data_IF_647962798800
#
_entry.id   IF_647962798800
#
_cell.length_a   1.000
_cell.length_b   1.000
_cell.length_c   1.000
_cell.angle_alpha   90.00
_cell.angle_beta   90.00
_cell.angle_gamma   90.00
#
_symmetry.space_group_name_H-M   'P 1'
#
loop_
_entity.id
_entity.type
_entity.pdbx_description
1 polymer ?
#
# COMPACT_ATOMS: atom_id res chain seq x y z
N UNK A 1 -19.83 1.01 10.05
CA UNK A 1 -19.63 -0.16 9.55
C UNK A 1 -20.55 -0.30 7.79
N UNK A 2 -20.84 0.31 7.47
CA UNK A 2 -21.44 0.33 5.89
C UNK A 2 -19.77 0.50 4.99
N UNK A 3 -19.06 1.28 5.25
CA UNK A 3 -18.24 1.83 4.54
C UNK A 3 -16.69 0.79 4.75
N UNK A 4 -16.94 -0.12 5.48
CA UNK A 4 -16.11 -1.38 5.95
C UNK A 4 -16.15 -2.44 4.57
N UNK A 5 -17.17 -2.33 4.25
CA UNK A 5 -17.62 -3.72 3.30
C UNK A 5 -16.83 -3.33 1.79
N UNK A 6 -17.21 -2.29 1.45
CA UNK A 6 -16.99 -1.82 -0.19
C UNK A 6 -15.06 -1.92 0.10
N UNK A 7 -14.56 -1.64 1.18
CA UNK A 7 -13.06 -1.16 1.50
C UNK A 7 -12.41 -3.15 1.70
N UNK A 8 -13.35 -3.68 2.14
CA UNK A 8 -12.57 -4.97 2.67
C UNK A 8 -13.56 -5.85 0.89
N UNK A 9 -14.54 -5.91 0.39
CA UNK A 9 -14.83 -6.27 -0.80
C UNK A 9 -13.69 -6.33 -1.85
N UNK A 10 -13.45 -4.94 -2.07
CA UNK A 10 -12.52 -4.22 -3.19
C UNK A 10 -10.79 -4.72 -3.25
N UNK A 11 -10.43 -4.62 -1.23
CA UNK A 11 -9.41 -5.40 -1.27
C UNK A 11 -8.92 -6.90 -1.51
N UNK A 12 -10.22 -7.62 -1.18
CA UNK A 12 -10.28 -9.04 -1.44
C UNK A 12 -10.23 -9.47 -2.74
N UNK A 13 -11.01 -8.51 -3.79
CA UNK A 13 -10.85 -8.75 -5.33
C UNK A 13 -9.63 -8.99 -5.88
N UNK A 14 -8.84 -8.09 -5.00
CA UNK A 14 -7.31 -7.12 -5.86
C UNK A 14 -6.47 -8.39 -5.14
N UNK A 15 -6.77 -8.99 -4.45
CA UNK A 15 -5.92 -9.96 -3.84
C UNK A 15 -6.12 -11.30 -4.36
N UNK A 16 -7.17 -11.66 -4.78
CA UNK A 16 -7.90 -12.43 -5.80
C UNK A 16 -7.71 -12.57 -7.23
N UNK A 17 -7.25 -11.53 -7.81
CA UNK A 17 -6.66 -11.10 -8.79
C UNK A 17 -5.09 -10.86 -9.21
N UNK A 18 -4.43 -10.66 -7.71
CA UNK A 18 -3.08 -10.83 -7.39
C UNK A 18 -2.53 -12.53 -7.75
N UNK A 19 -3.37 -13.21 -6.72
CA UNK A 19 -3.11 -14.58 -6.38
C UNK A 19 -3.53 -15.23 -8.13
N UNK A 20 -4.24 -14.96 -8.76
CA UNK A 20 -4.79 -15.61 -9.90
C UNK A 20 -3.62 -15.10 -11.23
N UNK A 21 -3.49 -14.02 -11.12
CA UNK A 21 -2.13 -13.27 -12.36
C UNK A 21 -0.69 -13.57 -11.91
N UNK A 22 -0.23 -14.20 -10.66
CA UNK A 22 1.03 -14.32 -10.60
C UNK A 22 1.42 -12.76 -10.15
N UNK A 23 1.26 -11.78 -10.63
CA UNK A 23 1.74 -10.39 -10.38
C UNK A 23 2.41 -9.80 -9.26
N UNK A 24 1.72 -10.87 -8.41
CA UNK A 24 2.21 -10.81 -6.84
C UNK A 24 3.84 -10.52 -6.52
N UNK A 25 4.53 -11.57 -7.33
CA UNK A 25 6.41 -11.62 -7.26
C UNK A 25 6.50 -10.58 -7.59
N UNK A 26 5.82 -9.06 -8.88
CA UNK A 26 6.73 -8.78 -9.48
C UNK A 26 6.41 -7.39 -8.53
N UNK A 27 5.79 -6.97 -7.30
CA UNK A 27 4.76 -6.15 -6.27
C UNK A 27 5.84 -6.94 -5.40
N UNK A 28 5.94 -7.69 -4.96
CA UNK A 28 6.53 -7.88 -3.36
C UNK A 28 8.03 -7.37 -3.27
N UNK A 29 7.94 -6.49 -1.85
CA UNK A 29 9.16 -6.16 -1.55
C UNK A 29 9.94 -7.03 -0.98
N UNK A 30 11.13 -7.57 -1.32
CA UNK A 30 12.33 -8.65 -1.33
C UNK A 30 13.69 -8.23 -0.31
N UNK A 31 13.80 -7.98 0.02
CA UNK A 31 15.41 -7.77 0.76
C UNK A 31 16.38 -7.07 0.35
N UNK A 32 16.35 -7.91 -1.17
CA UNK A 32 17.02 -6.78 -2.36
C UNK A 32 16.57 -5.63 -2.88
N UNK A 33 15.69 -5.52 -2.33
CA UNK A 33 15.03 -4.00 -2.80
C UNK A 33 15.34 -2.97 -1.75
N UNK A 34 15.95 -3.54 -0.94
CA UNK A 34 15.87 -2.65 0.01
C UNK A 34 16.94 -1.22 -0.12
N UNK A 35 18.32 -1.52 -1.04
CA UNK A 35 19.29 -0.74 -1.35
C UNK A 35 19.05 -0.07 -2.28
N UNK A 36 18.34 -0.40 -3.41
CA UNK A 36 17.47 0.77 -4.56
C UNK A 36 16.06 1.52 -3.69
N UNK A 37 15.65 0.99 -2.90
CA UNK A 37 15.03 2.12 -2.17
C UNK A 37 14.88 2.79 -1.63
N UNK A 38 16.30 2.84 -0.59
CA UNK A 38 16.76 3.62 0.02
C UNK A 38 17.62 4.93 -1.07
N UNK A 39 18.03 4.43 -2.08
CA UNK A 39 18.44 4.98 -3.46
C UNK A 39 17.28 5.80 -3.85
N UNK A 40 15.99 5.29 -4.23
CA UNK A 40 15.07 6.07 -4.50
C UNK A 40 14.51 7.44 -3.37
N UNK A 41 14.55 7.10 -2.14
CA UNK A 41 14.75 7.56 -1.47
C UNK A 41 14.99 9.30 -1.16
N UNK A 42 16.69 8.92 -1.27
CA UNK A 42 17.28 9.92 -1.57
C UNK A 42 17.60 11.02 -2.92
N UNK A 43 16.90 10.25 -4.03
CA UNK A 43 16.22 10.90 -5.05
C UNK A 43 15.08 11.74 -4.89
N UNK A 44 14.33 11.18 -4.22
CA UNK A 44 13.16 12.29 -3.79
C UNK A 44 13.38 13.13 -2.97
N UNK A 45 14.20 13.43 -2.24
CA UNK A 45 14.36 14.25 -0.95
C UNK A 45 15.28 15.06 -2.17
N UNK A 46 15.90 14.68 -2.86
CA UNK A 46 16.54 15.66 -3.56
C UNK A 46 18.91 15.68 -3.26
N UNK A 47 18.81 14.82 -2.50
CA UNK A 47 20.21 14.12 -2.22
C UNK A 47 20.94 13.73 -3.10
N UNK A 48 20.13 13.01 -4.57
CA UNK A 48 20.76 12.60 -5.28
C UNK A 48 19.93 13.08 -6.50
N UNK A 49 21.24 13.24 -7.48
CA UNK A 49 20.47 13.79 -9.21
C UNK A 49 20.48 13.19 -9.67
N UNK A 50 21.19 11.50 -9.36
CA UNK A 50 20.44 10.44 -10.98
C UNK A 50 19.70 9.58 -10.37
N UNK A 51 18.41 9.47 -11.36
CA UNK A 51 17.09 8.52 -11.04
C UNK A 51 17.94 6.68 -11.09
N UNK A 52 17.60 5.95 -9.81
CA UNK A 52 18.41 4.68 -9.80
C UNK A 52 17.64 3.53 -11.00
N UNK A 53 18.12 3.06 -11.60
CA UNK A 53 17.84 2.57 -13.09
C UNK A 53 16.54 1.53 -12.15
N UNK A 54 15.20 1.45 -13.06
CA UNK A 54 14.21 0.24 -12.11
C UNK A 54 13.38 -0.22 -13.77
N UNK A 55 13.11 -1.39 -12.73
CA UNK A 55 12.18 -2.45 -13.89
C UNK A 55 10.62 -1.70 -13.98
N UNK A 56 9.57 -2.82 -13.97
CA UNK A 56 8.49 -2.96 -13.66
C UNK A 56 7.77 -1.89 -13.02
N UNK A 57 8.54 -2.01 -11.71
CA UNK A 57 8.01 -1.20 -10.28
C UNK A 57 9.23 -0.51 -10.19
N UNK A 58 9.62 0.09 -9.19
CA UNK A 58 10.07 1.04 -8.84
C UNK A 58 10.45 0.12 -7.06
N UNK A 59 11.67 -0.13 -6.55
CA UNK A 59 11.78 -0.52 -4.84
C UNK A 59 10.88 0.17 -3.95
N UNK A 60 11.17 1.40 -3.89
CA UNK A 60 10.40 2.12 -3.42
C UNK A 60 8.34 2.22 -3.38
N UNK A 61 8.31 1.95 -4.75
CA UNK A 61 6.47 1.50 -5.45
C UNK A 61 6.18 0.08 -4.44
N UNK A 62 7.36 -1.30 -4.69
CA UNK A 62 7.02 -2.09 -3.90
C UNK A 62 6.87 -2.54 -2.82
N UNK A 63 7.88 -1.29 -2.01
CA UNK A 63 7.67 -1.31 -0.43
C UNK A 63 6.07 -0.66 -0.02
N UNK A 64 5.86 0.22 -0.79
CA UNK A 64 4.36 0.86 -0.91
C UNK A 64 3.17 -0.20 -0.85
N UNK A 65 3.65 -1.03 -1.69
CA UNK A 65 2.24 -1.86 -2.32
C UNK A 65 2.40 -2.99 -0.87
N UNK A 66 3.44 -3.61 -0.97
CA UNK A 66 3.69 -4.64 0.70
C UNK A 66 3.13 -3.95 1.90
N UNK A 67 3.52 -2.60 2.05
CA UNK A 67 2.80 -2.23 3.49
C UNK A 67 1.87 -2.08 3.42
N UNK A 68 0.88 -1.38 2.26
CA UNK A 68 -0.66 -1.08 2.20
C UNK A 68 -1.46 -1.87 2.02
N UNK A 69 -0.69 -3.35 1.71
CA UNK A 69 -1.55 -4.41 1.87
C UNK A 69 -1.87 -4.94 3.31
N UNK A 70 -0.52 -5.15 3.55
CA UNK A 70 -0.47 -5.35 5.16
C UNK A 70 -1.24 -4.70 6.29
N UNK A 71 -1.07 -3.55 6.12
CA UNK A 71 -2.09 -2.53 6.74
C UNK A 71 -3.43 -2.43 6.61
N UNK A 72 -3.31 -2.93 5.58
CA UNK A 72 -5.48 -2.77 4.96
C UNK A 72 -5.63 -3.97 5.51
N UNK A 73 -4.96 -5.17 5.39
CA UNK A 73 -4.94 -6.60 6.16
C UNK A 73 -5.82 -6.41 7.85
N UNK A 74 -4.20 -5.85 8.66
CA UNK A 74 -4.36 -4.82 9.86
C UNK A 74 -6.09 -4.66 10.35
N UNK A 75 -5.86 -3.15 9.69
CA UNK A 75 -7.26 -2.66 9.61
C UNK A 75 -8.71 -3.18 9.31
N UNK A 76 -8.39 -4.33 8.56
CA UNK A 76 -9.80 -5.24 8.56
C UNK A 76 -10.21 -6.01 9.12
N UNK A 77 -8.94 -6.76 9.68
CA UNK A 77 -8.91 -7.23 10.99
C UNK A 77 -8.94 -7.15 12.39
N UNK A 78 -8.57 -6.10 12.51
CA UNK A 78 -8.65 -5.43 13.99
C UNK A 78 -10.32 -4.30 13.59
N UNK A 79 -10.88 -4.04 12.62
CA UNK A 79 -12.06 -3.31 12.41
C UNK A 79 -13.31 -4.63 12.69
N UNK A 80 -13.01 -5.98 12.40
CA UNK A 80 -13.99 -6.92 12.80
C UNK A 80 -13.96 -7.68 14.20
N UNK A 81 -13.17 -7.08 14.87
CA UNK A 81 -12.49 -7.60 16.60
C UNK A 81 -13.58 -6.21 17.08
N UNK A 82 -13.52 -4.97 16.24
CA UNK A 82 -13.89 -4.21 16.84
C UNK A 82 -15.76 -4.12 17.02
N UNK A 83 -16.54 -4.22 15.64
CA UNK A 83 -17.68 -4.46 15.16
C UNK A 83 -17.97 -5.64 16.24
N UNK A 84 -17.71 -6.66 16.12
CA UNK A 84 -18.48 -7.62 16.94
C UNK A 84 -17.49 -8.47 18.03
N UNK A 85 -16.64 -7.82 19.33
CA UNK A 85 -16.11 -8.03 19.89
C UNK A 85 -16.32 -9.58 20.67
N UNK A 86 -17.86 -9.66 20.99
CA UNK A 86 -18.50 -10.90 21.48
C UNK A 86 -17.97 -12.06 20.71
N UNK A 87 -18.55 -12.05 19.94
CA UNK A 87 -18.44 -12.71 18.60
C UNK A 87 -17.29 -13.32 18.11
N UNK A 88 -16.37 -11.96 17.85
CA UNK A 88 -15.10 -12.77 17.55
C UNK A 88 -14.07 -12.21 18.95
N UNK A 89 -14.42 -12.78 19.98
CA UNK A 89 -13.55 -12.82 21.07
C UNK A 89 -12.23 -13.28 21.12
N UNK A 90 -11.74 -14.56 20.20
CA UNK A 90 -10.62 -15.03 19.96
C UNK A 90 -9.70 -13.84 19.02
N UNK A 91 -10.62 -13.43 17.89
CA UNK A 91 -9.72 -12.55 17.21
C UNK A 91 -9.42 -11.24 18.60
N UNK A 92 -10.21 -10.91 19.26
CA UNK A 92 -9.98 -9.49 20.33
C UNK A 92 -8.91 -10.00 21.01
N UNK A 93 -8.74 -11.06 22.06
CA UNK A 93 -7.65 -11.93 22.28
C UNK A 93 -6.26 -11.92 21.73
N UNK A 94 -6.60 -11.83 20.06
CA UNK A 94 -5.37 -12.39 19.42
C UNK A 94 -4.65 -10.66 19.17
N UNK A 95 -5.30 -9.59 19.22
CA UNK A 95 -4.69 -8.54 19.34
C UNK A 95 -4.59 -7.65 20.79
N UNK A 96 -4.58 -8.48 21.99
CA UNK A 96 -4.27 -8.19 22.99
C UNK A 96 -5.59 -7.50 23.96
N UNK A 97 -6.63 -7.81 23.61
CA UNK A 97 -7.82 -6.99 23.85
C UNK A 97 -8.37 -6.07 23.37
N UNK A 98 -9.22 -5.97 24.26
CA UNK A 98 -10.52 -5.18 23.33
C UNK A 98 -10.31 -3.20 22.71
N UNK A 99 -9.25 -2.92 23.74
CA UNK A 99 -9.15 -1.61 24.06
C UNK A 99 -7.21 -1.58 23.07
N UNK A 100 -6.51 -2.55 23.37
CA UNK A 100 -5.57 -2.54 22.49
C UNK A 100 -6.05 -3.02 20.69
N UNK A 101 -7.15 -4.02 20.51
CA UNK A 101 -7.80 -3.58 19.28
C UNK A 101 -8.13 -2.37 18.36
N UNK A 102 -8.39 -1.54 19.84
CA UNK A 102 -8.94 0.11 18.85
C UNK A 102 -7.62 0.81 18.73
N UNK A 103 -6.76 0.46 19.74
CA UNK A 103 -5.52 0.90 19.24
C UNK A 103 -4.57 0.63 18.05
N UNK A 104 -4.65 -0.21 17.71
CA UNK A 104 -4.16 -0.89 16.55
C UNK A 104 -5.07 -0.32 15.26
N UNK A 105 -6.25 -0.43 15.42
CA UNK A 105 -7.36 0.36 14.46
C UNK A 105 -6.85 1.67 14.22
N UNK A 106 -7.16 2.56 15.00
CA UNK A 106 -6.69 4.00 14.88
C UNK A 106 -5.34 4.09 14.38
N UNK A 107 -4.38 3.30 14.75
CA UNK A 107 -2.82 3.78 14.09
C UNK A 107 -3.36 3.60 12.68
N UNK A 108 -3.89 2.14 12.48
CA UNK A 108 -3.45 1.92 11.09
C UNK A 108 -4.63 2.81 10.14
N UNK A 109 -5.50 3.49 10.55
CA UNK A 109 -6.16 4.24 9.99
C UNK A 109 -4.96 5.50 10.10
N UNK A 110 -4.41 6.08 10.89
CA UNK A 110 -3.51 7.22 10.27
C UNK A 110 -2.23 7.27 9.75
N UNK A 111 -2.16 5.48 9.57
CA UNK A 111 -0.97 5.69 8.70
C UNK A 111 -1.67 5.84 7.58
N UNK A 112 -2.83 5.16 7.28
CA UNK A 112 -3.47 5.08 6.01
C UNK A 112 -3.60 6.87 5.43
N UNK A 113 -4.38 7.67 6.31
CA UNK A 113 -4.17 8.90 6.10
C UNK A 113 -2.88 9.24 5.67
N UNK A 114 -1.67 9.34 6.41
CA UNK A 114 -0.55 9.92 5.96
C UNK A 114 0.30 9.13 5.01
N UNK A 115 0.00 8.12 4.90
CA UNK A 115 0.16 7.48 3.36
C UNK A 115 -0.36 7.84 2.26
N UNK A 116 -1.54 8.27 1.83
CA UNK A 116 -2.30 8.96 1.09
C UNK A 116 -2.09 10.02 0.93
N UNK A 117 -1.83 10.88 1.93
CA UNK A 117 -1.24 12.32 1.57
C UNK A 117 0.08 12.45 0.72
N UNK A 118 1.08 11.33 1.37
CA UNK A 118 2.11 11.58 0.63
C UNK A 118 2.27 10.55 -0.49
N UNK A 119 1.27 9.93 -0.69
CA UNK A 119 1.72 9.10 -1.79
C UNK A 119 0.99 9.92 -3.25
N UNK A 120 0.38 10.99 -2.77
CA UNK A 120 -1.01 11.80 -4.09
C UNK A 120 -0.11 12.89 -3.85
N UNK A 121 1.07 13.28 -2.66
CA UNK A 121 1.88 14.16 -3.21
C UNK A 121 3.22 13.75 -4.10
N UNK A 122 3.56 13.13 -3.52
CA UNK A 122 4.87 12.16 -4.26
C UNK A 122 4.30 12.43 -6.52
N UNK A 123 3.18 11.84 -6.45
CA UNK A 123 2.39 11.62 -7.88
C UNK A 123 2.30 13.01 -8.43
N UNK A 124 1.64 14.11 -7.96
CA UNK A 124 1.54 15.28 -8.09
C UNK A 124 3.09 16.28 -8.74
N UNK A 125 4.09 15.56 -7.61
CA UNK A 125 5.54 16.28 -8.05
C UNK A 125 6.44 15.42 -8.88
N UNK A 126 5.97 13.94 -8.90
CA UNK A 126 7.33 13.64 -9.73
C UNK A 126 6.51 13.41 -10.95
N UNK A 127 5.17 12.39 -11.00
CA UNK A 127 4.67 12.22 -12.37
C UNK A 127 3.17 12.61 -12.41
N UNK A 128 2.78 13.62 -12.48
CA UNK A 128 1.84 13.74 -12.50
C UNK A 128 1.10 13.34 -13.74
N UNK A 129 1.59 12.94 -15.29
CA UNK A 129 1.28 12.18 -16.22
C UNK A 129 0.58 10.62 -15.85
N UNK A 130 0.73 9.65 -14.36
CA UNK A 130 0.65 8.75 -14.46
C UNK A 130 -1.06 8.82 -13.70
N UNK A 131 -1.58 10.07 -13.20
CA UNK A 131 -2.95 9.98 -13.05
C UNK A 131 -3.62 9.92 -14.11
N UNK A 132 -3.49 10.23 -15.30
CA UNK A 132 -4.08 10.26 -16.25
C UNK A 132 -3.51 8.48 -16.93
N UNK A 133 -2.92 7.95 -17.13
CA UNK A 133 -2.22 6.53 -16.90
C UNK A 133 -3.51 6.09 -16.29
N UNK A 134 -3.57 5.85 -15.07
CA UNK A 134 -4.44 5.31 -14.49
C UNK A 134 -5.86 5.22 -15.03
N UNK A 135 -6.40 6.40 -15.21
CA UNK A 135 -7.89 6.43 -15.56
C UNK A 135 -8.18 6.13 -17.01
N UNK A 136 -7.08 6.19 -18.12
CA UNK A 136 -7.51 5.86 -19.66
C UNK A 136 -6.49 5.06 -19.89
N UNK A 137 -5.94 4.14 -19.31
CA UNK A 137 -4.88 3.03 -19.34
C UNK A 137 -3.95 2.99 -20.22
N UNK A 138 -2.97 4.05 -20.80
CA UNK A 138 -2.22 4.51 -21.79
C UNK A 138 -1.12 5.62 -21.00
N UNK A 139 -0.34 5.25 -20.37
CA UNK A 139 1.10 5.83 -20.09
C UNK A 139 1.37 6.68 -20.92
N UNK A 140 1.59 8.46 -21.06
CA UNK A 140 2.41 9.17 -21.78
C UNK A 140 2.91 10.65 -21.04
N UNK A 141 4.40 10.19 -20.35
CA UNK A 141 5.02 10.97 -19.17
C UNK A 141 6.64 10.58 -19.50
N UNK A 142 6.92 11.39 -18.33
CA UNK A 142 8.63 11.46 -18.03
C UNK A 142 9.23 10.14 -18.05
N UNK A 143 8.73 9.14 -17.87
CA UNK A 143 9.74 8.13 -17.90
C UNK A 143 8.87 6.77 -18.28
N UNK A 144 8.88 6.31 -19.73
CA UNK A 144 8.36 5.98 -20.67
C UNK A 144 8.77 4.26 -20.00
N UNK A 145 7.53 3.63 -19.84
CA UNK A 145 7.58 2.05 -19.72
C UNK A 145 8.65 1.49 -20.31
N UNK A 146 9.53 0.65 -20.30
CA UNK A 146 10.32 -0.49 -21.09
C UNK A 146 9.43 -1.41 -20.52
N UNK A 147 8.93 -1.59 -20.95
CA UNK A 147 8.24 -3.32 -21.01
C UNK A 147 9.33 -4.45 -21.99
#
# INVERSE_FOLDING_TARGET
>A
FALAWPFALTGLVYLAYMAASGEWRSLLFRPRDVGPAVQMQLYYLRLRRDHPPQGKHNALQKAAYTSIVLLGGLAVLTGFAIYKPVQLGWLVSAFGGFELARYWHFLSVWLFVAFTILHVLLVLLVDPASLRAIVTGRYRGRFPSHD
#
